data_IF_582083023741
#
_entry.id   IF_582083023741
#
_cell.length_a   1.000
_cell.length_b   1.000
_cell.length_c   1.000
_cell.angle_alpha   90.00
_cell.angle_beta   90.00
_cell.angle_gamma   90.00
#
_symmetry.space_group_name_H-M   'P 1'
#
loop_
_entity.id
_entity.type
_entity.pdbx_description
1 polymer ?
#
# COMPACT_ATOMS: atom_id res chain seq x y z
N UNK A 1 -16.80 -21.17 44.27
CA UNK A 1 -15.80 -20.15 44.28
C UNK A 1 -16.63 -18.70 43.67
N UNK A 2 -15.92 -17.63 44.24
CA UNK A 2 -16.30 -16.32 43.62
C UNK A 2 -16.76 -16.47 41.90
N UNK A 3 -16.00 -17.07 41.24
CA UNK A 3 -15.66 -17.44 39.71
C UNK A 3 -17.12 -17.80 39.40
N UNK A 4 -17.79 -19.27 39.89
CA UNK A 4 -18.50 -19.80 39.69
C UNK A 4 -19.98 -19.46 40.25
N UNK A 5 -20.30 -18.14 41.15
CA UNK A 5 -21.12 -17.66 41.43
C UNK A 5 -20.99 -15.61 40.78
N UNK A 6 -19.84 -15.49 40.07
CA UNK A 6 -20.04 -14.21 39.14
C UNK A 6 -19.47 -13.21 40.31
N UNK A 7 -19.68 -13.00 40.80
CA UNK A 7 -19.45 -12.15 42.23
C UNK A 7 -17.74 -11.62 41.69
N UNK A 8 -17.37 -11.65 40.68
CA UNK A 8 -15.96 -10.94 40.72
C UNK A 8 -15.95 -9.55 40.43
N UNK A 9 -15.31 -8.42 40.81
CA UNK A 9 -15.53 -6.96 41.29
C UNK A 9 -14.77 -6.64 39.44
N UNK A 10 -15.82 -6.19 38.65
CA UNK A 10 -15.85 -5.76 37.03
C UNK A 10 -16.17 -4.07 37.54
N UNK A 11 -15.92 -3.10 36.67
CA UNK A 11 -15.64 -2.31 36.51
C UNK A 11 -16.86 -1.94 35.52
N UNK A 12 -17.70 -1.02 35.89
CA UNK A 12 -18.86 -1.01 34.82
C UNK A 12 -19.08 0.54 34.36
N UNK A 13 -18.22 0.95 33.54
CA UNK A 13 -18.04 1.91 32.80
C UNK A 13 -19.46 2.62 31.94
N UNK A 14 -20.15 3.30 32.50
CA UNK A 14 -21.44 3.92 32.30
C UNK A 14 -20.93 5.05 31.12
N UNK A 15 -21.39 5.13 29.62
CA UNK A 15 -20.65 5.58 29.04
C UNK A 15 -21.85 6.73 28.66
N UNK A 16 -21.59 7.87 29.29
CA UNK A 16 -22.14 9.15 29.20
C UNK A 16 -22.33 9.95 28.30
N UNK A 17 -23.26 11.10 27.45
CA UNK A 17 -22.90 11.64 26.32
C UNK A 17 -21.77 12.72 26.66
N UNK A 18 -21.30 13.03 28.02
CA UNK A 18 -19.98 13.62 27.74
C UNK A 18 -19.03 13.63 28.17
N UNK A 19 -18.77 12.04 28.27
CA UNK A 19 -17.53 11.46 28.20
C UNK A 19 -17.41 11.26 27.33
N UNK A 20 -18.27 10.96 26.32
CA UNK A 20 -17.89 10.17 25.22
C UNK A 20 -17.51 11.40 24.20
N UNK A 21 -18.23 12.29 24.36
CA UNK A 21 -18.18 13.74 23.31
C UNK A 21 -16.92 14.49 23.55
N UNK A 22 -15.99 14.41 24.90
CA UNK A 22 -14.62 14.87 25.15
C UNK A 22 -13.79 13.73 24.61
N UNK A 23 -14.33 12.39 24.68
CA UNK A 23 -13.38 11.63 23.86
C UNK A 23 -12.95 11.35 22.95
N UNK A 24 -14.30 11.64 21.83
CA UNK A 24 -14.13 12.05 20.64
C UNK A 24 -13.24 13.26 20.31
N UNK A 25 -13.79 14.22 20.81
CA UNK A 25 -13.12 15.56 20.18
C UNK A 25 -11.34 15.52 20.97
N UNK A 26 -10.55 14.58 22.43
CA UNK A 26 -9.95 14.91 21.98
C UNK A 26 -9.07 14.08 20.89
N UNK A 27 -9.31 12.60 21.13
CA UNK A 27 -9.03 11.54 19.52
C UNK A 27 -9.13 12.60 18.01
N UNK A 28 -9.97 13.47 17.80
CA UNK A 28 -9.85 14.55 16.70
C UNK A 28 -8.76 15.24 17.17
N UNK A 29 -8.58 15.93 17.90
CA UNK A 29 -7.86 17.30 18.06
C UNK A 29 -6.30 16.61 17.62
N UNK A 30 -5.78 15.05 17.99
CA UNK A 30 -4.68 14.24 18.16
C UNK A 30 -4.95 13.83 16.91
N UNK A 31 -5.48 13.36 16.13
CA UNK A 31 -5.57 12.77 15.12
C UNK A 31 -5.45 13.41 13.75
N UNK A 32 -6.36 14.54 13.94
CA UNK A 32 -6.59 15.59 12.72
C UNK A 32 -4.91 16.20 12.29
N UNK A 33 -3.98 16.72 12.85
CA UNK A 33 -2.81 17.33 13.02
C UNK A 33 -1.22 16.26 12.27
N UNK A 34 -1.97 14.93 12.65
CA UNK A 34 -1.26 13.65 12.52
C UNK A 34 -1.57 13.22 11.09
N UNK A 35 -3.15 13.44 10.62
CA UNK A 35 -3.47 12.53 9.41
C UNK A 35 -2.95 14.02 8.33
N UNK A 36 -2.89 15.42 8.80
CA UNK A 36 -2.72 16.47 7.62
C UNK A 36 -0.79 16.26 7.55
N UNK A 37 0.14 16.13 8.94
CA UNK A 37 1.32 16.03 8.53
C UNK A 37 1.65 14.87 7.70
N UNK A 38 0.88 13.33 7.93
CA UNK A 38 1.12 11.98 7.15
C UNK A 38 0.51 12.56 5.77
N UNK A 39 -1.19 13.01 5.02
CA UNK A 39 -0.95 13.50 4.19
C UNK A 39 -0.24 14.45 3.40
N UNK A 40 0.74 15.35 3.78
CA UNK A 40 2.09 16.00 3.23
C UNK A 40 3.00 15.44 2.79
N UNK A 41 3.22 14.50 3.74
CA UNK A 41 4.35 13.14 3.80
C UNK A 41 4.29 12.77 2.94
N UNK A 42 2.47 12.02 2.42
CA UNK A 42 2.58 11.52 1.71
C UNK A 42 2.73 11.77 -0.06
N UNK A 43 2.14 13.36 -0.14
CA UNK A 43 1.85 14.05 -1.43
C UNK A 43 3.69 14.68 -2.11
N UNK A 44 4.49 14.30 -1.17
CA UNK A 44 5.89 14.73 -1.45
C UNK A 44 6.35 13.81 -2.11
N UNK A 45 5.67 12.30 -1.69
CA UNK A 45 6.52 11.19 -2.82
C UNK A 45 6.49 11.18 -4.10
N UNK A 46 7.40 11.22 -4.63
CA UNK A 46 7.55 11.03 -6.49
C UNK A 46 7.59 9.25 -6.79
N UNK A 47 6.91 8.62 -7.69
CA UNK A 47 6.32 7.44 -7.78
C UNK A 47 6.43 7.11 -9.49
N UNK A 48 7.16 6.46 -9.74
CA UNK A 48 7.14 6.26 -11.44
C UNK A 48 6.90 4.96 -11.74
N UNK A 49 5.60 4.40 -12.17
CA UNK A 49 5.24 2.99 -12.51
C UNK A 49 5.16 3.14 -13.75
N UNK A 50 5.73 2.09 -14.91
CA UNK A 50 5.97 1.41 -16.06
C UNK A 50 5.85 0.35 -16.19
N UNK A 51 4.29 0.00 -16.72
CA UNK A 51 3.82 -1.15 -17.51
C UNK A 51 4.87 -1.60 -18.61
N UNK A 52 5.82 -2.49 -18.78
CA UNK A 52 6.91 -3.34 -19.49
C UNK A 52 6.25 -4.20 -19.68
N UNK A 53 4.97 -5.39 -19.54
CA UNK A 53 4.69 -6.30 -20.06
C UNK A 53 3.76 -6.45 -21.30
N UNK A 54 3.68 -5.57 -21.75
CA UNK A 54 3.01 -5.70 -23.35
C UNK A 54 4.13 -4.36 -24.17
N UNK A 55 4.64 -3.36 -23.59
CA UNK A 55 5.67 -3.06 -24.72
C UNK A 55 6.69 -3.31 -24.85
N UNK A 56 7.17 -4.51 -24.27
CA UNK A 56 8.64 -5.10 -24.28
C UNK A 56 8.31 -6.51 -25.47
N UNK A 57 6.73 -6.66 -25.63
CA UNK A 57 6.72 -7.87 -26.40
C UNK A 57 6.36 -7.23 -27.88
N UNK A 58 6.96 -8.01 -29.13
CA UNK A 58 6.57 -7.47 -30.39
C UNK A 58 5.52 -7.86 -30.95
N UNK A 59 4.42 -6.92 -31.59
CA UNK A 59 2.78 -6.77 -32.21
C UNK A 59 2.50 -8.56 -32.38
N UNK A 60 3.60 -8.96 -33.18
CA UNK A 60 3.12 -10.94 -33.35
C UNK A 60 2.73 -11.20 -32.57
N UNK A 61 3.88 -11.01 -31.06
CA UNK A 61 3.63 -11.96 -30.17
C UNK A 61 2.85 -11.54 -28.66
N UNK A 62 1.83 -10.26 -29.32
CA UNK A 62 1.14 -9.75 -27.97
C UNK A 62 -0.12 -10.42 -27.37
N UNK A 63 -0.33 -11.37 -28.43
CA UNK A 63 -1.36 -12.57 -27.94
C UNK A 63 -0.84 -13.55 -27.60
N UNK A 64 0.22 -14.20 -27.68
CA UNK A 64 0.98 -15.41 -27.06
C UNK A 64 2.43 -14.84 -26.68
N UNK A 65 1.87 -14.45 -25.17
CA UNK A 65 3.58 -13.67 -24.70
C UNK A 65 4.37 -15.01 -24.51
N UNK A 66 3.72 -16.45 -24.06
CA UNK A 66 4.84 -17.34 -23.83
C UNK A 66 5.52 -17.86 -25.38
N UNK A 67 4.69 -17.87 -26.37
CA UNK A 67 5.39 -18.15 -26.94
C UNK A 67 6.85 -17.50 -27.37
N UNK A 68 6.77 -16.26 -27.30
CA UNK A 68 7.85 -14.99 -27.31
C UNK A 68 8.84 -15.61 -25.91
N UNK A 69 8.43 -15.79 -24.97
CA UNK A 69 9.64 -15.86 -24.14
C UNK A 69 10.20 -17.48 -24.36
N UNK A 70 9.20 -18.24 -24.87
CA UNK A 70 10.00 -20.02 -25.25
C UNK A 70 11.15 -19.60 -26.57
N UNK A 71 10.89 -18.76 -27.13
CA UNK A 71 11.51 -18.41 -28.67
C UNK A 71 12.99 -17.88 -28.29
N UNK A 72 13.93 -17.94 -28.70
CA UNK A 72 15.46 -18.17 -28.73
C UNK A 72 15.87 -16.97 -29.28
N UNK A 73 16.56 -15.88 -28.92
CA UNK A 73 17.17 -14.80 -28.81
C UNK A 73 17.49 -13.31 -28.55
N UNK A 74 17.77 -12.43 -28.08
CA UNK A 74 18.09 -11.60 -27.34
C UNK A 74 16.48 -10.77 -26.97
N UNK A 75 16.66 -10.49 -25.71
CA UNK A 75 14.97 -10.30 -25.50
C UNK A 75 14.84 -8.71 -24.47
N UNK A 76 15.70 -8.33 -24.74
CA UNK A 76 17.01 -7.11 -23.88
C UNK A 76 15.32 -5.46 -23.92
N UNK A 77 14.87 -5.29 -22.94
CA UNK A 77 14.04 -4.69 -23.42
C UNK A 77 14.55 -3.11 -22.43
N UNK A 78 14.43 -1.83 -23.40
CA UNK A 78 15.25 -0.66 -22.88
C UNK A 78 13.84 0.01 -22.58
N UNK A 79 13.57 0.90 -21.72
CA UNK A 79 12.49 1.86 -20.89
C UNK A 79 13.27 3.34 -21.02
N UNK A 80 12.52 4.18 -21.11
CA UNK A 80 13.15 5.74 -20.42
C UNK A 80 11.81 6.13 -20.17
N UNK A 81 12.27 6.58 -18.27
CA UNK A 81 11.51 6.88 -17.64
C UNK A 81 11.35 8.52 -17.92
N UNK A 82 10.12 9.08 -17.72
CA UNK A 82 10.36 10.86 -17.91
C UNK A 82 9.97 11.15 -16.35
N UNK A 83 11.22 11.48 -15.65
CA UNK A 83 10.79 12.14 -13.89
C UNK A 83 10.36 13.47 -14.01
N UNK A 84 9.14 13.77 -13.68
CA UNK A 84 8.02 15.03 -14.06
C UNK A 84 8.68 15.96 -12.76
N UNK A 85 9.55 15.23 -11.50
CA UNK A 85 9.78 16.25 -10.47
C UNK A 85 10.94 15.23 -9.47
N UNK A 86 11.48 16.24 -9.12
CA UNK A 86 12.99 16.18 -8.26
C UNK A 86 12.81 14.71 -7.68
N UNK A 87 13.02 14.03 -7.72
CA UNK A 87 13.58 12.81 -6.91
C UNK A 87 14.34 12.99 -5.49
N UNK A 88 14.37 13.07 -4.25
CA UNK A 88 15.09 13.07 -3.04
C UNK A 88 15.99 12.11 -3.02
N UNK A 89 17.06 11.73 -2.50
CA UNK A 89 17.88 10.67 -2.37
C UNK A 89 17.78 10.27 -1.20
N UNK A 90 17.69 8.42 -0.75
CA UNK A 90 18.10 7.54 -2.07
C UNK A 90 16.56 7.50 -2.63
N UNK A 91 17.14 6.85 -4.41
CA UNK A 91 16.39 6.30 -5.15
C UNK A 91 16.29 4.63 -5.12
N UNK A 92 14.50 4.31 -4.84
CA UNK A 92 14.40 2.84 -4.85
C UNK A 92 13.83 2.22 -6.57
N UNK A 93 14.13 1.33 -6.83
CA UNK A 93 13.82 0.19 -8.06
C UNK A 93 13.07 -0.54 -7.31
N UNK A 94 11.67 -0.82 -7.55
CA UNK A 94 11.31 -2.14 -7.49
C UNK A 94 10.39 -2.57 -8.56
N UNK A 95 10.11 -4.37 -8.93
CA UNK A 95 9.72 -4.65 -9.65
C UNK A 95 8.05 -4.97 -8.83
N UNK A 96 6.99 -5.10 -9.73
CA UNK A 96 5.85 -5.76 -9.04
C UNK A 96 4.82 -6.57 -9.95
N UNK A 97 4.71 -7.82 -9.08
CA UNK A 97 4.13 -8.98 -10.09
C UNK A 97 2.47 -9.13 -10.03
N UNK A 98 1.88 -8.74 -10.75
CA UNK A 98 0.35 -8.83 -10.55
C UNK A 98 -0.19 -11.05 -10.76
N UNK A 99 -1.22 -11.06 -9.81
CA UNK A 99 -1.80 -12.29 -10.49
C UNK A 99 -0.37 -13.60 -10.26
N UNK A 100 0.53 -12.99 -8.92
CA UNK A 100 1.26 -14.08 -8.92
C UNK A 100 0.79 -14.42 -7.15
N UNK A 101 0.28 -15.39 -6.84
CA UNK A 101 0.30 -16.67 -5.46
C UNK A 101 1.15 -16.62 -4.76
N UNK A 102 1.89 -16.14 -4.55
CA UNK A 102 2.75 -16.08 -3.34
C UNK A 102 2.48 -17.15 -2.00
N UNK A 103 1.44 -16.56 -1.63
CA UNK A 103 1.03 -17.16 0.16
C UNK A 103 0.46 -18.39 -0.44
N UNK A 104 0.08 -19.14 -1.84
CA UNK A 104 -0.23 -20.55 -1.48
C UNK A 104 0.02 -21.76 -0.80
N UNK A 105 -0.72 -21.92 0.23
CA UNK A 105 -0.28 -23.42 1.48
C UNK A 105 -0.09 -24.69 0.54
#
# INVERSE_FOLDING_TARGET
SRFTQQELPACKPILTPRWVISTFMFVSLVFIPIGVASLFASRDVVEIIDRYETDCIPQDFKNDKVKYIQTPGEKTCNRTLTVPKHMKHPIYVYYQLDNFYQNHR
#
